data_IF_244342270490
#
_entry.id   IF_244342270490
#
_cell.length_a   1.000
_cell.length_b   1.000
_cell.length_c   1.000
_cell.angle_alpha   90.00
_cell.angle_beta   90.00
_cell.angle_gamma   90.00
#
_symmetry.space_group_name_H-M   'P 1'
#
loop_
_entity.id
_entity.type
_entity.pdbx_description
1 polymer ?
#
# COMPACT_ATOMS: atom_id res chain seq x y z
N UNK A 1 -14.13 -7.62 -2.39
CA UNK A 1 -13.13 -6.82 -2.38
C UNK A 1 -11.91 -7.42 -1.15
N UNK A 2 -10.92 -8.23 -0.99
CA UNK A 2 -10.20 -8.86 0.22
C UNK A 2 -9.91 -7.47 1.20
N UNK A 3 -9.89 -7.72 2.62
CA UNK A 3 -9.62 -6.63 3.52
C UNK A 3 -8.37 -6.00 3.11
N UNK A 4 -7.38 -6.30 3.34
CA UNK A 4 -5.87 -5.89 3.28
C UNK A 4 -6.31 -4.72 1.75
N UNK A 5 -6.58 -5.32 0.78
CA UNK A 5 -6.66 -3.70 -0.32
C UNK A 5 -7.09 -2.99 0.13
N UNK A 6 -8.70 -2.87 0.82
CA UNK A 6 -9.28 -1.84 0.98
C UNK A 6 -7.71 -0.82 2.06
N UNK A 7 -7.82 -1.54 2.91
CA UNK A 7 -6.86 -0.60 3.99
C UNK A 7 -5.52 -0.60 3.29
N UNK A 8 -5.45 -1.13 1.98
CA UNK A 8 -4.17 -0.58 1.27
C UNK A 8 -4.59 0.59 1.05
N UNK A 9 -5.63 0.53 0.23
CA UNK A 9 -6.69 2.08 -0.40
C UNK A 9 -6.43 3.32 0.99
N UNK A 10 -6.63 2.98 1.54
CA UNK A 10 -6.89 3.56 2.64
C UNK A 10 -5.64 3.94 3.71
N UNK A 11 -4.48 3.20 3.10
CA UNK A 11 -3.51 3.80 3.90
C UNK A 11 -2.92 4.66 2.81
N UNK A 12 -3.59 5.14 1.83
CA UNK A 12 -3.17 6.62 0.81
C UNK A 12 -3.62 8.00 1.15
N UNK A 13 -3.66 8.84 1.92
CA UNK A 13 -3.87 9.87 2.18
C UNK A 13 -5.22 10.45 1.42
N UNK A 14 -6.59 10.59 1.60
CA UNK A 14 -7.35 11.09 0.43
C UNK A 14 -7.25 12.29 -0.21
N UNK A 15 -6.40 13.37 0.31
CA UNK A 15 -6.22 14.52 -0.35
C UNK A 15 -4.63 14.88 -1.15
N UNK A 16 -3.91 13.99 -1.06
CA UNK A 16 -2.22 13.82 -1.19
C UNK A 16 -1.96 12.79 -2.02
N UNK A 17 -3.14 11.85 -1.82
CA UNK A 17 -2.50 10.44 -2.10
C UNK A 17 -1.12 9.99 -1.64
N UNK A 18 -0.57 10.49 -0.68
CA UNK A 18 0.58 9.99 -0.29
C UNK A 18 0.45 8.62 0.28
N UNK A 19 1.24 7.53 0.63
CA UNK A 19 1.47 6.21 1.18
C UNK A 19 1.56 6.56 2.29
N UNK A 20 1.02 6.36 3.75
CA UNK A 20 1.43 6.24 5.17
C UNK A 20 2.04 7.66 5.15
N UNK A 21 1.38 9.13 5.15
CA UNK A 21 1.46 10.43 4.47
C UNK A 21 0.99 11.33 5.59
N UNK A 22 0.36 10.51 6.98
CA UNK A 22 -0.89 11.00 7.85
C UNK A 22 -0.63 9.99 8.96
N UNK A 23 -0.58 9.94 10.50
CA UNK A 23 -0.34 9.31 11.50
C UNK A 23 -1.40 7.99 11.25
N UNK A 24 -3.05 8.39 10.38
CA UNK A 24 -3.90 7.68 10.61
C UNK A 24 -3.69 6.50 9.86
N UNK A 25 -2.82 7.19 8.61
CA UNK A 25 -2.71 6.30 7.17
C UNK A 25 -1.63 5.14 7.37
N UNK A 26 -1.05 5.56 8.40
CA UNK A 26 0.72 4.88 9.03
C UNK A 26 -0.04 3.60 9.88
N UNK A 27 -1.26 4.19 10.96
CA UNK A 27 -1.66 3.33 11.66
C UNK A 27 -2.77 1.92 10.81
N UNK A 28 -3.09 2.28 9.67
CA UNK A 28 -3.76 1.44 8.78
C UNK A 28 -2.62 0.60 8.13
N UNK A 29 -1.79 0.70 7.39
CA UNK A 29 -0.71 -0.04 6.71
C UNK A 29 -0.01 -0.65 7.71
N UNK A 30 0.39 -0.27 9.06
CA UNK A 30 0.23 -1.29 9.81
C UNK A 30 -0.73 -2.69 10.08
N UNK A 31 -2.02 -2.20 10.20
CA UNK A 31 -2.92 -3.08 9.93
C UNK A 31 -3.07 -4.17 9.02
N UNK A 32 -3.07 -3.44 7.93
CA UNK A 32 -2.79 -3.95 6.57
C UNK A 32 -1.34 -5.20 6.87
N UNK A 33 -0.49 -4.33 6.79
CA UNK A 33 0.65 -5.38 7.03
C UNK A 33 0.54 -7.19 7.72
N UNK A 34 0.12 -6.74 8.74
CA UNK A 34 -0.43 -7.82 9.72
C UNK A 34 -1.24 -8.82 8.89
N UNK A 35 -2.02 -8.31 8.31
CA UNK A 35 -3.07 -9.07 7.08
C UNK A 35 -2.09 -9.71 5.79
N UNK A 36 -1.34 -9.24 5.63
CA UNK A 36 -0.28 -9.67 4.22
C UNK A 36 0.33 -10.75 5.30
N UNK A 37 1.25 -10.34 6.01
CA UNK A 37 1.73 -11.90 6.19
C UNK A 37 0.57 -12.55 6.68
N UNK A 38 -0.66 -12.93 7.47
CA UNK A 38 -1.43 -13.82 8.30
C UNK A 38 -2.17 -14.58 6.51
N UNK A 39 -1.97 -13.38 5.25
CA UNK A 39 -3.26 -13.95 4.71
C UNK A 39 -1.53 -14.94 3.43
N UNK A 40 -0.31 -14.34 3.94
CA UNK A 40 1.15 -15.12 3.09
C UNK A 40 0.81 -14.08 1.29
N UNK A 41 0.37 -12.82 1.87
CA UNK A 41 0.40 -11.85 0.52
C UNK A 41 2.08 -11.48 0.03
N UNK A 42 2.40 -12.03 -1.05
CA UNK A 42 3.73 -11.68 -1.28
C UNK A 42 4.15 -9.85 -1.92
N UNK A 43 5.06 -9.28 -1.77
CA UNK A 43 5.53 -7.98 -2.24
C UNK A 43 4.68 -7.68 -4.09
N UNK A 44 5.40 -8.62 -4.26
CA UNK A 44 4.79 -8.82 -5.89
C UNK A 44 3.06 -8.38 -6.31
N UNK A 45 2.20 -8.83 -5.50
CA UNK A 45 1.05 -8.72 -5.23
C UNK A 45 0.50 -7.36 -5.05
N UNK A 46 0.98 -6.74 -4.03
CA UNK A 46 0.82 -5.78 -3.41
C UNK A 46 0.87 -4.59 -4.66
N UNK A 47 2.33 -4.94 -4.75
CA UNK A 47 2.47 -3.95 -6.05
C UNK A 47 1.67 -3.94 -6.82
N UNK A 48 1.04 -5.06 -7.52
CA UNK A 48 0.23 -5.19 -8.40
C UNK A 48 -1.14 -4.41 -8.28
N UNK A 49 -1.31 -4.54 -7.07
CA UNK A 49 -2.59 -3.93 -6.60
C UNK A 49 -2.12 -2.08 -6.39
N UNK A 50 -1.45 -1.44 -6.33
CA UNK A 50 -1.05 -0.48 -5.76
C UNK A 50 -1.22 0.85 -7.28
N UNK A 51 -0.45 -0.40 -8.42
CA UNK A 51 -0.22 -0.21 -10.08
C UNK A 51 -1.64 0.44 -10.32
N UNK A 52 -2.58 -0.92 -9.99
CA UNK A 52 -3.95 -0.75 -10.43
C UNK A 52 -4.59 -0.08 -9.23
N UNK A 53 -4.66 0.56 -8.47
CA UNK A 53 -5.11 1.53 -7.96
C UNK A 53 -5.08 3.17 -7.91
N UNK A 54 -3.72 3.30 -8.78
CA UNK A 54 -3.29 4.39 -9.23
C UNK A 54 -3.29 4.49 -10.29
N UNK A 55 -3.91 3.69 -11.44
CA UNK A 55 -3.71 3.71 -12.75
C UNK A 55 -5.00 4.68 -13.52
N UNK A 56 -5.02 5.38 -13.44
CA UNK A 56 -5.65 6.80 -13.37
C UNK A 56 -5.42 7.81 -13.17
N UNK A 57 -4.42 7.97 -12.29
CA UNK A 57 -3.94 9.44 -11.77
C UNK A 57 -2.88 9.67 -12.28
N UNK A 58 -2.76 10.65 -13.25
CA UNK A 58 -2.07 11.57 -13.86
C UNK A 58 -0.73 12.33 -13.17
N UNK A 59 -1.30 12.58 -12.04
CA UNK A 59 -0.84 13.63 -11.34
C UNK A 59 0.12 12.84 -10.06
N UNK A 60 -0.13 11.51 -9.93
CA UNK A 60 0.89 10.88 -9.03
C UNK A 60 1.76 10.13 -9.51
N UNK A 61 3.09 10.41 -9.06
CA UNK A 61 4.15 9.30 -9.57
C UNK A 61 3.87 7.81 -9.04
N UNK A 62 3.29 7.61 -9.75
CA UNK A 62 2.83 5.91 -9.50
C UNK A 62 4.54 5.48 -8.77
N UNK A 63 5.34 5.16 -9.44
CA UNK A 63 6.50 4.54 -8.77
C UNK A 63 6.94 4.86 -8.02
N UNK A 64 7.21 6.15 -7.61
CA UNK A 64 7.70 6.69 -6.36
C UNK A 64 6.55 6.31 -5.14
N UNK A 65 4.92 6.15 -5.34
CA UNK A 65 4.18 5.78 -4.24
C UNK A 65 4.46 4.17 -4.48
N UNK A 66 4.82 3.06 -5.17
CA UNK A 66 5.37 1.96 -5.46
C UNK A 66 6.76 1.65 -4.12
N UNK A 67 7.55 2.65 -4.75
CA UNK A 67 8.93 2.89 -4.20
C UNK A 67 8.93 2.70 -2.47
N UNK A 68 7.61 3.39 -2.10
CA UNK A 68 7.67 3.77 -0.92
C UNK A 68 6.97 2.83 0.16
N UNK A 69 5.75 1.60 -1.14
CA UNK A 69 4.97 0.89 -0.33
C UNK A 69 6.16 -0.14 -0.10
N UNK A 70 6.96 -0.62 -1.32
CA UNK A 70 7.83 -1.14 -1.04
C UNK A 70 8.92 -0.72 -0.05
N UNK A 71 9.23 0.01 0.65
CA UNK A 71 10.67 0.60 1.75
C UNK A 71 9.51 0.09 2.58
N UNK A 72 8.38 0.16 3.12
CA UNK A 72 7.65 0.40 4.29
C UNK A 72 7.23 -1.85 4.24
N UNK A 73 7.23 -2.33 3.55
CA UNK A 73 6.86 -3.80 3.60
C UNK A 73 8.22 -4.75 3.02
N UNK A 74 9.42 -4.54 2.50
CA UNK A 74 10.42 -5.05 2.46
C UNK A 74 11.38 -5.81 3.52
N UNK A 75 11.03 -5.19 4.81
CA UNK A 75 11.59 -5.88 5.90
C UNK A 75 10.74 -7.05 6.33
N UNK A 76 9.50 -6.89 6.30
CA UNK A 76 8.74 -8.23 6.40
C UNK A 76 8.41 -9.25 5.36
N UNK A 77 7.96 -8.58 4.50
CA UNK A 77 7.19 -9.43 3.18
C UNK A 77 8.65 -10.06 2.28
N UNK A 78 8.96 -11.57 2.39
CA UNK A 78 9.64 -11.76 1.33
C UNK A 78 8.80 -12.00 0.05
N UNK A 79 9.59 -12.62 -0.92
CA UNK A 79 8.60 -12.56 -2.51
C UNK A 79 9.64 -14.14 -2.50
#
# INVERSE_FOLDING_TARGET
>A
MSTWQQDLRNSFGLADRKFAGHPSDLRTAHEMLGKLIAENIGMSEVEAEVRKFLAGNMNLHVDEQVDRVRKFLEVWLDD
#
